data_IF_596214709754
#
_entry.id   IF_596214709754
#
_cell.length_a   1.000
_cell.length_b   1.000
_cell.length_c   1.000
_cell.angle_alpha   90.00
_cell.angle_beta   90.00
_cell.angle_gamma   90.00
#
_symmetry.space_group_name_H-M   'P 1'
#
loop_
_entity.id
_entity.type
_entity.pdbx_description
1 polymer ?
#
# COMPACT_ATOMS: atom_id res chain seq x y z
N UNK A 1 16.31 -8.38 1.34
CA UNK A 1 17.03 -8.65 1.15
C UNK A 1 16.17 -10.16 -0.01
N UNK A 2 15.16 -10.51 0.56
CA UNK A 2 14.26 -11.36 -0.09
C UNK A 2 13.75 -10.25 -1.61
N UNK A 3 13.52 -9.33 -1.56
CA UNK A 3 13.21 -8.45 -2.80
C UNK A 3 14.16 -8.27 -3.64
N UNK A 4 15.39 -7.99 -3.10
CA UNK A 4 16.49 -7.95 -4.37
C UNK A 4 17.02 -9.40 -4.79
N UNK A 5 16.53 -10.31 -3.81
CA UNK A 5 17.29 -11.46 -4.45
C UNK A 5 16.20 -11.95 -5.85
N UNK A 6 14.86 -11.88 -5.38
CA UNK A 6 13.76 -11.91 -6.45
C UNK A 6 13.85 -11.06 -7.48
N UNK A 7 13.98 -9.89 -7.26
CA UNK A 7 14.02 -8.92 -8.31
C UNK A 7 15.07 -8.90 -9.65
N UNK A 8 16.88 -9.62 -8.44
CA UNK A 8 17.69 -10.25 -9.21
C UNK A 8 17.80 -11.35 -9.99
N UNK A 9 16.87 -12.66 -9.59
CA UNK A 9 16.69 -13.73 -10.02
C UNK A 9 15.99 -13.49 -11.21
N UNK A 10 15.02 -13.19 -10.98
CA UNK A 10 14.00 -12.54 -12.10
C UNK A 10 14.53 -12.05 -13.25
N UNK A 11 15.15 -11.08 -13.36
CA UNK A 11 15.97 -10.26 -14.31
C UNK A 11 17.03 -11.34 -14.60
N UNK A 12 18.03 -11.97 -13.77
CA UNK A 12 18.90 -13.13 -14.60
C UNK A 12 18.12 -14.13 -15.47
N UNK A 13 16.71 -14.96 -14.73
CA UNK A 13 15.90 -16.08 -15.74
C UNK A 13 15.63 -14.98 -16.98
N UNK A 14 15.22 -13.83 -17.01
CA UNK A 14 14.48 -13.46 -18.06
C UNK A 14 15.38 -12.12 -18.91
N UNK A 15 16.60 -12.51 -18.48
CA UNK A 15 17.56 -11.38 -19.78
C UNK A 15 17.77 -12.47 -20.83
N UNK A 16 18.05 -13.50 -20.71
CA UNK A 16 17.55 -14.79 -21.24
C UNK A 16 16.71 -15.05 -22.32
N UNK A 17 15.52 -14.41 -22.18
CA UNK A 17 14.33 -14.95 -23.25
C UNK A 17 13.18 -13.70 -23.40
N UNK A 18 13.15 -12.47 -23.18
CA UNK A 18 12.25 -11.21 -24.21
C UNK A 18 12.28 -10.16 -23.24
N UNK A 19 11.99 -9.18 -24.08
CA UNK A 19 11.17 -7.74 -24.14
C UNK A 19 11.46 -7.44 -22.33
N UNK A 20 12.27 -6.59 -22.26
CA UNK A 20 12.69 -6.60 -20.73
C UNK A 20 11.56 -5.39 -19.99
N UNK A 21 10.83 -4.38 -20.57
CA UNK A 21 10.02 -3.20 -20.20
C UNK A 21 8.55 -4.51 -19.44
N UNK A 22 7.77 -5.11 -20.27
CA UNK A 22 7.21 -5.85 -19.76
C UNK A 22 7.17 -6.76 -18.36
N UNK A 23 7.96 -7.49 -18.60
CA UNK A 23 8.70 -8.24 -17.35
C UNK A 23 8.67 -7.52 -16.03
N UNK A 24 9.68 -6.04 -15.93
CA UNK A 24 10.19 -5.16 -14.82
C UNK A 24 8.89 -4.65 -14.41
N UNK A 25 7.59 -4.56 -15.13
CA UNK A 25 5.98 -3.94 -15.05
C UNK A 25 5.31 -4.88 -14.18
N UNK A 26 5.41 -6.08 -14.73
CA UNK A 26 4.92 -7.48 -14.31
C UNK A 26 5.35 -7.94 -12.48
N UNK A 27 7.20 -7.53 -12.76
CA UNK A 27 7.62 -7.38 -11.24
C UNK A 27 6.64 -6.69 -10.44
N UNK A 28 7.05 -5.15 -10.74
CA UNK A 28 6.26 -4.36 -9.77
C UNK A 28 5.46 -4.79 -9.28
N UNK A 29 4.56 -5.15 -10.30
CA UNK A 29 2.87 -5.03 -9.79
C UNK A 29 2.20 -6.33 -9.58
N UNK A 30 3.15 -7.34 -9.45
CA UNK A 30 2.71 -8.27 -8.96
C UNK A 30 2.58 -8.89 -7.62
N UNK A 31 1.56 -8.90 -6.27
CA UNK A 31 1.44 -8.73 -4.83
C UNK A 31 2.59 -9.79 -4.54
N UNK A 32 2.07 -10.96 -4.99
CA UNK A 32 3.24 -11.91 -4.60
C UNK A 32 5.00 -11.74 -4.21
N UNK A 33 5.23 -10.32 -5.14
CA UNK A 33 6.75 -10.05 -4.34
C UNK A 33 7.17 -9.39 -3.25
N UNK A 34 5.88 -9.20 -2.74
CA UNK A 34 5.48 -8.25 -1.90
C UNK A 34 5.39 -9.14 -0.55
N UNK A 35 5.26 -10.68 -0.92
CA UNK A 35 4.90 -11.41 0.25
C UNK A 35 5.98 -11.44 1.55
N UNK A 36 7.16 -10.81 1.38
CA UNK A 36 8.20 -10.86 2.49
C UNK A 36 7.94 -9.39 2.70
N UNK A 37 7.69 -8.50 2.27
CA UNK A 37 6.80 -7.00 3.11
C UNK A 37 5.82 -7.49 4.04
N UNK A 38 4.98 -8.38 3.51
CA UNK A 38 3.72 -8.16 4.37
C UNK A 38 3.98 -9.59 5.34
N UNK A 39 4.96 -10.46 5.26
CA UNK A 39 5.08 -11.13 6.53
C UNK A 39 5.84 -10.43 7.39
N UNK A 40 6.91 -9.76 6.82
CA UNK A 40 7.55 -8.83 8.34
C UNK A 40 6.86 -7.81 8.95
N UNK A 41 6.31 -6.73 7.84
CA UNK A 41 4.51 -6.45 8.76
C UNK A 41 3.83 -7.14 10.08
N UNK A 42 3.56 -8.12 9.67
CA UNK A 42 2.93 -9.33 10.08
C UNK A 42 3.96 -9.68 11.73
N UNK A 43 4.91 -9.80 11.44
CA UNK A 43 6.09 -10.07 12.38
C UNK A 43 5.58 -8.78 13.39
N UNK A 44 6.02 -7.72 12.99
CA UNK A 44 6.74 -6.34 13.48
C UNK A 44 5.08 -6.27 14.31
N UNK A 45 4.03 -6.44 13.95
CA UNK A 45 2.38 -6.79 14.39
C UNK A 45 2.56 -7.33 15.37
N UNK A 46 3.18 -8.71 15.37
CA UNK A 46 2.98 -9.66 16.77
C UNK A 46 3.89 -9.06 17.64
N UNK A 47 5.25 -8.44 17.59
CA UNK A 47 6.05 -8.03 18.37
C UNK A 47 5.50 -6.55 19.33
N UNK A 48 4.84 -5.50 18.55
CA UNK A 48 3.52 -4.52 19.30
C UNK A 48 2.91 -4.53 20.00
N UNK A 49 2.24 -5.66 19.80
CA UNK A 49 0.47 -5.63 19.99
C UNK A 49 0.71 -5.30 21.22
N UNK A 50 1.16 -5.69 22.10
CA UNK A 50 0.93 -5.93 23.53
C UNK A 50 1.83 -5.01 24.39
N UNK A 51 2.23 -4.19 23.66
CA UNK A 51 2.77 -2.43 24.34
C UNK A 51 1.55 -1.54 24.55
N UNK A 52 2.10 -0.72 25.47
CA UNK A 52 0.94 -0.10 26.07
C UNK A 52 0.79 1.04 25.13
N UNK A 53 -0.05 1.18 24.59
CA UNK A 53 -0.40 2.88 23.77
C UNK A 53 -0.48 4.11 24.58
N UNK A 54 -0.09 4.87 24.29
CA UNK A 54 0.24 6.23 25.16
C UNK A 54 0.44 7.35 24.00
N UNK A 55 -0.36 8.62 24.51
CA UNK A 55 -0.69 9.77 23.66
C UNK A 55 0.92 10.77 23.41
N UNK A 56 2.44 9.95 23.87
CA UNK A 56 3.59 10.50 23.25
C UNK A 56 3.99 10.02 22.00
N UNK A 57 3.63 9.16 21.79
CA UNK A 57 3.62 8.68 20.49
C UNK A 57 3.05 9.48 19.12
N UNK A 58 2.10 10.16 19.56
CA UNK A 58 1.32 11.37 18.73
C UNK A 58 2.90 12.50 18.50
N UNK A 59 3.57 12.64 19.80
CA UNK A 59 4.87 13.40 19.02
C UNK A 59 6.28 13.03 18.62
N UNK A 60 6.06 11.43 18.58
CA UNK A 60 7.28 11.18 17.96
C UNK A 60 6.64 10.82 16.68
N UNK A 61 5.26 10.94 16.55
CA UNK A 61 4.70 10.62 14.80
C UNK A 61 5.30 12.03 14.42
N UNK A 62 4.69 13.34 15.21
CA UNK A 62 5.03 14.81 14.18
C UNK A 62 6.69 14.71 13.80
N UNK A 63 7.70 14.39 15.29
CA UNK A 63 9.09 14.65 14.86
C UNK A 63 10.06 13.68 13.63
N UNK A 64 9.12 12.43 13.47
CA UNK A 64 9.72 11.74 12.74
C UNK A 64 8.57 11.79 11.35
N UNK A 65 7.67 12.60 10.96
CA UNK A 65 7.34 13.02 9.75
C UNK A 65 8.07 14.25 9.71
N UNK A 66 8.30 14.89 9.94
CA UNK A 66 9.27 16.27 9.94
C UNK A 66 11.15 15.42 9.72
N UNK A 67 11.09 15.01 10.10
CA UNK A 67 12.65 14.25 9.81
C UNK A 67 12.26 13.29 8.42
N UNK A 68 11.90 12.68 8.31
CA UNK A 68 11.41 12.25 6.66
C UNK A 68 11.13 12.91 5.27
N UNK A 69 10.21 14.41 5.78
CA UNK A 69 10.54 15.47 5.06
C UNK A 69 11.28 16.13 4.86
N UNK A 70 12.85 16.20 5.59
CA UNK A 70 13.86 16.60 5.47
C UNK A 70 15.02 15.30 4.99
N UNK A 71 14.58 14.23 4.55
CA UNK A 71 15.99 13.03 4.84
C UNK A 71 16.14 13.33 3.19
N UNK A 72 15.76 13.34 2.55
CA UNK A 72 15.73 13.23 0.51
C UNK A 72 16.40 14.65 0.64
N UNK A 73 16.35 16.09 1.17
CA UNK A 73 17.23 16.93 0.69
C UNK A 73 19.16 16.71 1.54
N UNK A 74 19.12 15.01 2.17
CA UNK A 74 20.12 14.85 2.69
C UNK A 74 21.09 14.34 1.74
N UNK A 75 21.97 14.68 0.91
CA UNK A 75 23.09 13.70 0.00
C UNK A 75 23.11 12.14 0.80
N UNK A 76 23.67 12.52 2.12
CA UNK A 76 23.87 11.23 2.53
C UNK A 76 22.75 10.07 2.95
N UNK A 77 21.83 10.05 2.82
CA UNK A 77 21.19 8.58 2.33
C UNK A 77 20.59 8.50 1.18
N UNK A 78 21.20 7.45 0.34
CA UNK A 78 21.14 6.54 -0.73
C UNK A 78 19.68 6.33 -1.33
N UNK A 79 19.35 7.23 -2.25
CA UNK A 79 18.05 7.20 -2.82
C UNK A 79 17.38 5.73 -3.17
N UNK A 80 17.82 4.71 -3.00
CA UNK A 80 16.97 3.63 -3.05
C UNK A 80 15.71 3.49 -2.31
N UNK A 81 14.76 2.67 -3.43
CA UNK A 81 13.65 2.66 -3.17
C UNK A 81 13.51 1.61 -1.90
N UNK A 82 13.74 0.49 -1.53
CA UNK A 82 13.88 -0.37 -0.63
C UNK A 82 14.30 0.27 0.99
N UNK A 83 15.77 1.33 0.51
CA UNK A 83 16.13 2.48 1.80
C UNK A 83 14.95 3.11 2.70
N UNK A 84 14.27 3.58 1.26
CA UNK A 84 12.80 4.61 2.00
C UNK A 84 11.39 3.81 2.45
N UNK A 85 11.33 2.31 1.68
CA UNK A 85 10.29 1.61 2.45
C UNK A 85 10.52 0.98 3.43
N UNK A 86 11.95 0.92 4.35
CA UNK A 86 12.35 0.33 5.70
C UNK A 86 12.04 1.64 6.63
N UNK A 87 12.16 3.21 6.36
CA UNK A 87 11.77 4.44 6.90
C UNK A 87 10.74 4.30 7.73
N UNK A 88 9.41 3.68 6.29
CA UNK A 88 8.23 3.56 6.92
C UNK A 88 8.23 2.92 8.52
N UNK A 89 8.72 1.84 8.52
CA UNK A 89 8.34 1.17 9.78
C UNK A 89 8.37 1.95 11.13
N UNK A 90 9.31 2.75 11.43
CA UNK A 90 9.55 3.23 12.74
C UNK A 90 7.82 4.55 12.69
N UNK A 91 7.89 4.83 11.33
CA UNK A 91 6.44 5.53 11.39
C UNK A 91 5.03 4.98 12.00
N UNK A 92 5.20 3.19 11.25
CA UNK A 92 3.90 2.93 11.19
C UNK A 92 3.49 2.37 12.51
N UNK A 93 5.02 2.13 13.03
CA UNK A 93 5.20 1.86 14.89
C UNK A 93 4.63 3.03 15.76
N UNK A 94 5.22 4.24 15.38
CA UNK A 94 4.13 5.46 16.09
C UNK A 94 3.18 5.68 15.90
N UNK A 95 2.61 5.50 14.35
CA UNK A 95 1.05 5.64 14.75
C UNK A 95 0.04 4.56 15.15
N UNK A 96 0.75 2.99 15.26
CA UNK A 96 -0.04 2.07 16.08
C UNK A 96 0.19 2.34 17.27
N UNK A 97 0.85 2.66 18.09
CA UNK A 97 0.64 2.95 19.42
C UNK A 97 0.42 4.25 20.07
N UNK A 98 0.19 5.17 19.06
CA UNK A 98 -0.66 6.41 19.21
C UNK A 98 -2.17 6.12 20.16
N UNK A 99 -2.48 6.82 20.81
CA UNK A 99 -3.78 6.69 21.82
C UNK A 99 -4.24 8.26 21.34
N UNK A 100 -3.06 9.11 21.05
CA UNK A 100 -3.80 10.71 20.97
C UNK A 100 -4.35 11.35 20.01
N UNK A 101 -3.54 11.87 18.89
CA UNK A 101 -4.36 12.74 17.83
C UNK A 101 -4.57 12.28 16.54
N UNK A 102 -3.25 11.26 16.59
CA UNK A 102 -3.60 10.67 15.02
C UNK A 102 -4.21 9.67 14.72
N UNK A 103 -4.57 8.76 15.96
CA UNK A 103 -5.25 7.45 16.91
C UNK A 103 -6.74 8.46 16.40
N UNK A 104 -7.48 9.66 16.89
CA UNK A 104 -8.61 10.18 16.79
C UNK A 104 -9.18 10.67 15.38
N UNK A 105 -7.53 10.90 14.63
CA UNK A 105 -8.43 11.83 13.14
C UNK A 105 -8.07 10.55 12.25
N UNK A 106 -7.18 10.04 12.26
CA UNK A 106 -7.12 8.62 11.45
C UNK A 106 -8.22 7.68 11.89
N UNK A 107 -8.46 7.26 12.84
CA UNK A 107 -10.09 6.49 13.47
C UNK A 107 -11.00 7.13 13.32
N UNK A 108 -11.38 8.28 12.61
CA UNK A 108 -12.14 8.82 12.18
C UNK A 108 -12.85 7.68 10.88
N UNK A 109 -14.26 7.54 10.82
CA UNK A 109 -15.11 6.99 9.85
C UNK A 109 -14.71 7.15 8.59
N UNK A 110 -14.48 8.33 7.89
CA UNK A 110 -13.92 8.62 6.78
C UNK A 110 -12.70 7.93 6.46
N UNK A 111 -11.66 8.49 7.53
CA UNK A 111 -10.22 8.18 6.84
C UNK A 111 -10.38 6.23 6.72
N UNK A 112 -10.92 5.48 8.11
CA UNK A 112 -11.08 4.29 8.07
C UNK A 112 -11.83 3.45 6.36
N UNK A 113 -12.67 4.10 6.15
CA UNK A 113 -13.41 4.01 5.02
C UNK A 113 -12.64 4.02 3.39
N UNK A 114 -11.89 5.38 3.53
CA UNK A 114 -10.80 5.42 2.61
C UNK A 114 -9.61 4.15 2.47
N UNK A 115 -9.65 4.04 3.64
CA UNK A 115 -7.88 3.15 3.88
C UNK A 115 -9.25 1.75 3.68
N UNK A 116 -10.04 1.51 4.02
CA UNK A 116 -10.53 0.26 3.89
C UNK A 116 -10.81 0.12 1.68
N UNK A 117 -10.50 1.10 0.95
CA UNK A 117 -11.26 0.75 -0.29
C UNK A 117 -9.47 1.32 -1.32
N UNK A 118 -8.61 1.52 -0.55
CA UNK A 118 -7.08 1.96 -0.84
C UNK A 118 -6.60 0.31 -1.63
N UNK A 119 -6.97 -0.87 -1.00
CA UNK A 119 -6.86 -1.95 -1.86
C UNK A 119 -7.07 -2.17 -3.18
N UNK A 120 -8.65 -1.84 -3.52
CA UNK A 120 -9.20 -2.23 -4.65
C UNK A 120 -8.70 -0.91 -6.02
N UNK A 121 -8.53 0.45 -5.15
CA UNK A 121 -7.94 1.44 -5.78
C UNK A 121 -6.68 1.33 -6.34
N UNK A 122 -5.38 0.45 -5.52
CA UNK A 122 -4.22 0.19 -5.74
C UNK A 122 -4.32 -0.77 -7.13
N UNK A 123 -5.36 -1.54 -7.26
CA UNK A 123 -5.23 -2.88 -8.05
C UNK A 123 -5.93 -2.62 -9.03
N UNK A 124 -6.55 -1.60 -9.35
CA UNK A 124 -7.56 -1.28 -10.40
C UNK A 124 -7.29 -0.06 -10.80
N UNK A 125 -6.24 0.90 -10.37
CA UNK A 125 -6.41 2.21 -11.28
C UNK A 125 -5.90 1.51 -12.40
N UNK A 126 -4.48 1.06 -12.19
CA UNK A 126 -3.95 0.41 -14.00
C UNK A 126 -4.68 -0.32 -15.17
N UNK A 127 -5.06 -0.98 -14.49
CA UNK A 127 -5.96 -2.02 -16.03
C UNK A 127 -6.75 -0.77 -16.30
N UNK A 128 -8.05 0.48 -15.33
CA UNK A 128 -9.38 1.25 -15.26
C UNK A 128 -8.24 2.67 -16.47
N UNK A 129 -6.95 2.77 -16.01
CA UNK A 129 -6.48 3.36 -17.19
C UNK A 129 -5.72 3.00 -18.35
N UNK A 130 -5.54 1.66 -18.52
CA UNK A 130 -5.56 0.96 -20.01
C UNK A 130 -6.35 1.19 -20.74
N UNK A 131 -7.98 0.73 -19.98
CA UNK A 131 -9.04 1.03 -20.61
C UNK A 131 -9.55 2.50 -20.92
N UNK A 132 -9.31 3.22 -20.25
CA UNK A 132 -9.73 4.83 -20.02
C UNK A 132 -9.10 5.55 -21.11
N UNK A 133 -7.55 5.17 -21.56
CA UNK A 133 -6.59 5.75 -22.52
C UNK A 133 -7.32 5.50 -23.78
N UNK A 134 -7.48 3.56 -24.11
CA UNK A 134 -8.44 3.33 -25.22
C UNK A 134 -9.12 3.60 -25.53
N UNK A 135 -10.55 3.90 -24.78
CA UNK A 135 -11.99 4.88 -25.27
C UNK A 135 -12.03 5.99 -25.30
N UNK A 136 -11.55 6.96 -24.30
CA UNK A 136 -11.09 8.28 -24.04
C UNK A 136 -9.99 8.83 -24.75
N UNK A 137 -8.86 8.05 -24.60
CA UNK A 137 -7.62 8.88 -24.75
C UNK A 137 -6.64 9.28 -23.63
N UNK A 138 -5.45 9.92 -24.33
CA UNK A 138 -4.67 10.06 -23.37
C UNK A 138 -5.75 11.62 -22.38
N UNK A 139 -4.79 11.56 -21.16
CA UNK A 139 -5.38 12.47 -20.30
C UNK A 139 -4.61 13.49 -20.37
N UNK A 140 -4.96 14.85 -21.08
CA UNK A 140 -3.96 16.18 -21.84
C UNK A 140 -5.22 17.12 -20.61
N UNK A 141 -5.92 17.03 -20.01
CA UNK A 141 -6.68 18.38 -19.26
C UNK A 141 -6.40 17.66 -17.98
N UNK A 142 -7.07 18.22 -16.81
CA UNK A 142 -7.54 18.80 -15.22
C UNK A 142 -9.21 17.77 -15.22
N UNK A 143 -9.66 18.31 -16.45
CA UNK A 143 -10.98 17.73 -16.43
C UNK A 143 -10.83 15.71 -16.82
N UNK A 144 -9.96 15.23 -17.19
CA UNK A 144 -10.00 13.81 -17.86
C UNK A 144 -9.16 13.26 -16.38
N UNK A 145 -8.76 14.14 -15.96
CA UNK A 145 -8.19 12.98 -14.30
C UNK A 145 -9.11 13.15 -13.22
N UNK A 146 -9.92 14.23 -13.28
CA UNK A 146 -11.19 13.91 -12.36
C UNK A 146 -12.25 13.14 -12.68
N UNK A 147 -12.32 12.95 -14.10
CA UNK A 147 -13.25 11.82 -14.70
C UNK A 147 -12.79 10.85 -14.28
N UNK A 148 -11.42 10.22 -14.81
CA UNK A 148 -11.01 8.88 -14.64
C UNK A 148 -10.71 8.27 -12.59
N UNK A 149 -10.50 9.63 -12.17
CA UNK A 149 -10.41 9.80 -10.61
C UNK A 149 -12.02 8.99 -10.27
N UNK A 150 -13.05 9.59 -10.68
CA UNK A 150 -14.38 9.45 -10.31
C UNK A 150 -14.50 7.67 -10.70
N UNK A 151 -14.14 7.60 -11.93
CA UNK A 151 -14.44 6.08 -12.51
C UNK A 151 -13.88 5.20 -11.74
N UNK A 152 -12.41 5.05 -11.30
CA UNK A 152 -11.31 4.17 -10.28
C UNK A 152 -11.75 4.29 -8.89
N UNK A 153 -12.69 5.54 -8.58
CA UNK A 153 -13.28 5.59 -7.34
C UNK A 153 -14.83 4.86 -7.33
N UNK A 154 -14.94 4.95 -8.19
CA UNK A 154 -16.46 3.98 -8.34
C UNK A 154 -16.56 3.00 -8.02
N UNK A 155 -15.43 2.58 -9.27
CA UNK A 155 -15.52 0.91 -9.77
C UNK A 155 -14.96 0.07 -8.54
N UNK A 156 -13.84 0.94 -7.59
CA UNK A 156 -13.17 0.30 -6.65
C UNK A 156 -14.11 0.42 -5.32
N UNK A 157 -15.09 1.02 -5.13
CA UNK A 157 -16.17 0.59 -4.43
C UNK A 157 -17.25 -0.41 -5.15
N UNK A 158 -17.68 -0.50 -5.93
CA UNK A 158 -18.39 -1.74 -6.75
C UNK A 158 -17.75 -2.89 -6.40
N UNK A 159 -16.34 -3.18 -6.94
CA UNK A 159 -15.17 -4.06 -6.08
C UNK A 159 -15.16 -4.58 -5.25
N UNK A 160 -15.08 -3.66 -3.91
CA UNK A 160 -15.18 -4.08 -2.61
C UNK A 160 -16.20 -4.72 -2.06
N UNK A 161 -17.52 -3.83 -2.29
CA UNK A 161 -18.98 -4.18 -1.97
C UNK A 161 -19.18 -5.74 -2.64
N UNK A 162 -18.63 -6.16 -3.56
CA UNK A 162 -19.57 -7.23 -4.32
C UNK A 162 -18.33 -8.26 -4.18
N UNK A 163 -17.28 -8.16 -4.36
CA UNK A 163 -16.29 -9.28 -4.46
C UNK A 163 -15.62 -9.29 -2.87
N UNK A 164 -14.50 -8.13 -2.57
CA UNK A 164 -13.99 -8.30 -0.96
C UNK A 164 -15.26 -8.49 -0.38
N UNK A 165 -16.04 -8.05 -0.07
CA UNK A 165 -16.42 -8.60 1.57
C UNK A 165 -17.10 -9.44 1.59
N UNK A 166 -18.21 -9.96 0.52
CA UNK A 166 -18.52 -11.24 0.18
C UNK A 166 -17.23 -12.35 -0.06
N UNK A 167 -16.25 -12.09 -0.32
CA UNK A 167 -15.19 -13.19 -0.06
C UNK A 167 -14.72 -13.31 1.14
N UNK A 168 -14.64 -12.25 2.30
CA UNK A 168 -13.49 -12.13 3.27
C UNK A 168 -14.94 -12.78 4.18
N UNK A 169 -16.16 -12.49 3.76
CA UNK A 169 -17.70 -13.54 4.56
C UNK A 169 -17.33 -14.87 4.38
N UNK A 170 -16.85 -15.06 3.43
CA UNK A 170 -16.39 -16.51 3.31
C UNK A 170 -15.95 -17.38 4.04
N UNK A 171 -14.48 -16.42 3.83
CA UNK A 171 -13.10 -16.94 4.47
C UNK A 171 -13.09 -17.01 5.72
N UNK A 172 -14.39 -15.97 6.71
CA UNK A 172 -14.25 -15.82 7.78
C UNK A 172 -15.14 -16.87 8.48
N UNK A 173 -16.69 -17.60 8.06
CA UNK A 173 -17.43 -19.05 8.17
C UNK A 173 -16.52 -19.68 7.92
N UNK A 174 -15.58 -20.12 6.74
CA UNK A 174 -15.00 -21.32 6.94
C UNK A 174 -14.29 -21.70 8.05
N UNK A 175 -13.00 -20.45 8.51
CA UNK A 175 -11.71 -20.71 9.02
C UNK A 175 -11.85 -20.30 10.38
N UNK A 176 -12.60 -19.42 10.45
CA UNK A 176 -12.69 -18.72 11.74
C UNK A 176 -13.89 -19.22 12.62
N UNK A 177 -14.82 -20.12 12.21
CA UNK A 177 -16.00 -20.37 13.08
C UNK A 177 -16.80 -18.76 13.73
N UNK A 178 -16.38 -17.83 13.04
CA UNK A 178 -16.99 -16.65 13.89
C UNK A 178 -18.07 -16.42 12.49
N UNK A 179 -19.27 -16.46 12.95
CA UNK A 179 -20.32 -16.01 12.49
C UNK A 179 -20.51 -14.36 12.81
N UNK A 180 -19.94 -13.68 11.47
CA UNK A 180 -20.23 -12.66 11.10
C UNK A 180 -21.85 -12.34 10.89
#
# INVERSE_FOLDING_TARGET
MINLYVYYFFNYLFKLNSNSGTVLEFIKYNPLMYISTFTLGMLLYDKIKNIKKRNIYSFFTIIYIIFLLFAPYNKFLPYNSTVISLSFIPLIVFLYLDNGFFSKFLGNKVFIYLGSISYSIYILHRPLYILFEKFIGEMRTHADFIIYFLIVFFVSNLTKYFIENKFYQYLCKKYLNKAV
#
